data_IF_619495229352
#
_entry.id   IF_619495229352
#
_cell.length_a   1.000
_cell.length_b   1.000
_cell.length_c   1.000
_cell.angle_alpha   90.00
_cell.angle_beta   90.00
_cell.angle_gamma   90.00
#
_symmetry.space_group_name_H-M   'P 1'
#
loop_
_entity.id
_entity.type
_entity.pdbx_description
1 polymer ?
#
# COMPACT_ATOMS: atom_id res chain seq x y z
N UNK A 1 16.95 34.02 -49.65
CA UNK A 1 18.08 33.69 -48.51
C UNK A 1 16.75 33.65 -47.15
N UNK A 2 17.14 35.28 -46.75
CA UNK A 2 16.74 35.64 -45.40
C UNK A 2 15.53 34.93 -45.21
N UNK A 3 14.20 34.94 -46.36
CA UNK A 3 12.92 34.60 -45.86
C UNK A 3 12.65 32.73 -45.32
N UNK A 4 13.25 32.06 -46.29
CA UNK A 4 13.26 30.94 -45.61
C UNK A 4 14.37 30.57 -44.52
N UNK A 5 15.09 31.15 -44.26
CA UNK A 5 16.10 30.62 -42.94
C UNK A 5 14.56 31.24 -41.86
N UNK A 6 14.07 32.47 -41.97
CA UNK A 6 13.16 33.56 -40.79
C UNK A 6 11.76 31.91 -40.85
N UNK A 7 10.97 31.26 -42.20
CA UNK A 7 10.54 29.99 -41.71
C UNK A 7 11.33 29.15 -40.57
N UNK A 8 12.24 28.91 -41.07
CA UNK A 8 12.75 27.93 -40.46
C UNK A 8 12.94 27.66 -38.63
N UNK A 9 13.46 28.82 -38.62
CA UNK A 9 13.49 29.07 -37.13
C UNK A 9 12.17 29.00 -36.66
N UNK A 10 11.06 29.83 -37.58
CA UNK A 10 9.88 29.76 -36.38
C UNK A 10 9.27 28.49 -36.85
N UNK A 11 9.63 27.66 -37.46
CA UNK A 11 9.07 26.36 -37.23
C UNK A 11 9.70 25.37 -36.04
N UNK A 12 10.88 25.55 -36.06
CA UNK A 12 12.07 24.47 -35.05
C UNK A 12 11.35 25.25 -33.69
N UNK A 13 10.94 27.21 -33.78
CA UNK A 13 10.31 27.55 -32.02
C UNK A 13 9.16 26.76 -31.80
N UNK A 14 8.41 26.31 -32.74
CA UNK A 14 6.90 25.89 -32.50
C UNK A 14 7.39 24.73 -32.27
N UNK A 15 7.97 23.77 -32.78
CA UNK A 15 7.98 22.67 -32.32
C UNK A 15 8.93 22.69 -31.31
N UNK A 16 9.56 22.95 -30.77
CA UNK A 16 9.90 23.30 -29.17
C UNK A 16 8.75 23.80 -28.32
N UNK A 17 8.13 24.58 -28.32
CA UNK A 17 7.17 24.88 -27.60
C UNK A 17 5.84 23.63 -27.62
N UNK A 18 5.76 22.94 -28.53
CA UNK A 18 5.22 21.85 -28.77
C UNK A 18 5.55 20.84 -27.78
N UNK A 19 6.64 20.60 -27.71
CA UNK A 19 7.71 19.58 -27.22
C UNK A 19 7.09 20.46 -25.16
N UNK A 20 7.59 21.39 -25.32
CA UNK A 20 7.44 21.96 -24.15
C UNK A 20 6.12 21.63 -23.23
N UNK A 21 4.94 22.00 -24.24
CA UNK A 21 4.22 22.09 -24.30
C UNK A 21 2.99 20.57 -23.15
N UNK A 22 3.63 19.93 -23.39
CA UNK A 22 3.46 18.10 -23.35
C UNK A 22 3.75 17.31 -21.98
N UNK A 23 4.70 18.26 -21.19
CA UNK A 23 4.81 17.46 -19.81
C UNK A 23 4.10 17.79 -18.66
N UNK A 24 2.54 17.50 -18.82
CA UNK A 24 1.76 17.43 -18.15
C UNK A 24 1.73 16.87 -16.85
N UNK A 25 2.56 17.35 -15.68
CA UNK A 25 3.01 17.01 -14.44
C UNK A 25 1.96 15.69 -14.33
N UNK A 26 2.39 14.90 -14.57
CA UNK A 26 1.80 13.60 -14.07
C UNK A 26 1.17 13.52 -12.11
N UNK A 27 0.32 13.62 -11.92
CA UNK A 27 0.09 13.18 -10.46
C UNK A 27 0.53 11.75 -9.90
N UNK A 28 1.30 12.23 -9.03
CA UNK A 28 2.17 10.88 -8.34
C UNK A 28 0.75 10.23 -7.85
N UNK A 29 1.08 8.60 -7.80
CA UNK A 29 0.33 7.66 -7.09
C UNK A 29 0.97 6.58 -6.75
N UNK A 30 0.32 5.54 -5.74
CA UNK A 30 0.34 4.38 -6.02
C UNK A 30 -0.09 3.64 -5.42
N UNK A 31 -0.49 2.48 -5.42
CA UNK A 31 -1.55 0.96 -5.61
C UNK A 31 -0.84 0.67 -4.41
N UNK A 32 -2.20 0.12 -3.18
CA UNK A 32 -2.28 -0.70 -2.11
C UNK A 32 -2.94 -1.73 -2.75
N UNK A 33 -2.50 -2.93 -2.58
CA UNK A 33 -3.04 -4.17 -3.12
C UNK A 33 -2.96 -5.13 -1.50
N UNK A 34 -4.31 -5.30 -1.29
CA UNK A 34 -4.45 -5.83 0.73
C UNK A 34 -5.48 -7.31 0.56
N UNK A 35 -4.44 -8.01 0.97
CA UNK A 35 -5.33 -9.44 1.39
C UNK A 35 -5.62 -9.98 0.35
N UNK A 36 -4.63 -10.78 -0.61
CA UNK A 36 -4.49 -11.77 -2.14
C UNK A 36 -4.98 -12.69 -1.59
N UNK A 37 -4.45 -13.10 -0.55
CA UNK A 37 -4.67 -14.59 0.23
C UNK A 37 -4.77 -15.64 -0.27
N UNK A 38 -3.81 -16.20 -1.24
CA UNK A 38 -4.73 -17.16 -2.19
C UNK A 38 -4.35 -18.25 -1.11
N UNK A 39 -5.63 -19.45 -1.51
CA UNK A 39 -6.14 -20.34 -1.53
C UNK A 39 -7.64 -19.88 -0.17
N UNK A 40 -7.86 -18.33 -0.03
CA UNK A 40 -8.89 -18.19 0.92
C UNK A 40 -10.45 -18.77 0.10
N UNK A 41 -10.45 -18.62 -0.59
CA UNK A 41 -11.86 -18.92 -1.61
C UNK A 41 -12.00 -20.07 -1.23
N UNK A 42 -11.19 -21.26 -1.43
CA UNK A 42 -11.46 -22.75 -1.29
C UNK A 42 -11.14 -23.45 0.05
N UNK A 43 -10.39 -22.68 0.99
CA UNK A 43 -9.63 -22.96 2.00
C UNK A 43 -9.35 -24.12 2.06
N UNK A 44 -8.39 -24.39 0.59
CA UNK A 44 -7.21 -25.55 0.47
C UNK A 44 -6.42 -25.42 -0.30
N UNK A 45 -5.68 -25.78 -0.79
CA UNK A 45 -4.37 -25.74 -1.75
C UNK A 45 -5.29 -25.22 -3.16
N UNK A 46 -5.71 -24.97 -3.89
CA UNK A 46 -6.65 -24.26 -4.98
C UNK A 46 -6.81 -22.87 -4.63
N UNK A 47 -5.76 -22.31 -5.18
CA UNK A 47 -6.10 -20.67 -5.15
C UNK A 47 -6.44 -20.14 -6.59
N UNK A 48 -6.87 -21.07 -7.76
CA UNK A 48 -7.42 -20.65 -9.07
C UNK A 48 -8.34 -19.20 -9.28
N UNK A 49 -8.99 -19.02 -8.32
CA UNK A 49 -9.52 -18.02 -8.47
C UNK A 49 -8.86 -16.42 -8.00
N UNK A 50 -8.58 -16.59 -6.95
CA UNK A 50 -7.34 -15.40 -6.43
C UNK A 50 -6.18 -15.30 -7.44
N UNK A 51 -5.66 -15.85 -8.16
CA UNK A 51 -4.96 -16.51 -9.37
C UNK A 51 -5.62 -15.16 -10.81
N UNK A 52 -6.42 -15.78 -11.20
CA UNK A 52 -7.10 -14.89 -12.14
C UNK A 52 -7.45 -13.56 -11.84
N UNK A 53 -8.30 -13.05 -10.15
CA UNK A 53 -8.30 -11.68 -9.78
C UNK A 53 -6.67 -11.21 -9.81
N UNK A 54 -6.08 -11.86 -9.46
CA UNK A 54 -4.35 -11.21 -9.43
C UNK A 54 -3.84 -10.74 -10.39
N UNK A 55 -4.00 -11.86 -11.20
CA UNK A 55 -3.78 -11.46 -13.14
C UNK A 55 -4.12 -10.08 -13.80
N UNK A 56 -5.41 -10.15 -13.56
CA UNK A 56 -7.06 -9.11 -14.07
C UNK A 56 -6.14 -7.71 -13.47
N UNK A 57 -5.78 -7.73 -12.03
CA UNK A 57 -5.14 -6.38 -11.22
C UNK A 57 -3.71 -6.15 -11.80
N UNK A 58 -3.06 -7.11 -11.72
CA UNK A 58 -1.52 -7.08 -12.20
C UNK A 58 -1.40 -6.36 -13.70
N UNK A 59 -2.22 -6.93 -14.76
CA UNK A 59 -2.41 -6.02 -16.11
C UNK A 59 -3.12 -4.61 -16.21
N UNK A 60 -4.00 -4.42 -15.09
CA UNK A 60 -4.45 -2.82 -15.14
C UNK A 60 -3.24 -2.28 -13.97
N UNK A 61 -2.63 -2.76 -13.48
CA UNK A 61 -1.89 -2.07 -12.61
C UNK A 61 -0.54 -1.63 -13.82
N UNK A 62 -0.19 -2.79 -14.41
CA UNK A 62 0.62 -2.14 -15.45
C UNK A 62 0.68 -0.97 -16.60
N UNK A 63 -1.08 -1.45 -16.85
CA UNK A 63 -1.23 0.29 -17.70
C UNK A 63 -1.28 1.44 -17.24
N UNK A 64 -1.64 1.47 -15.71
CA UNK A 64 -1.66 2.72 -14.80
C UNK A 64 0.00 3.07 -14.77
N UNK A 65 1.08 2.35 -14.76
CA UNK A 65 2.39 2.74 -14.56
C UNK A 65 2.35 3.90 -12.83
N UNK A 66 1.78 3.29 -11.88
CA UNK A 66 2.08 3.78 -10.67
C UNK A 66 3.62 4.00 -9.77
N UNK A 67 3.96 4.58 -9.55
CA UNK A 67 5.25 4.72 -8.77
C UNK A 67 5.83 3.89 -8.18
N UNK A 68 4.80 3.03 -7.43
CA UNK A 68 5.28 1.52 -7.30
C UNK A 68 4.09 1.27 -6.37
N UNK A 69 4.09 -0.18 -6.08
CA UNK A 69 2.87 -0.97 -5.69
C UNK A 69 3.17 -1.27 -4.28
N UNK A 70 2.55 -1.42 -3.03
CA UNK A 70 2.22 -1.59 -1.90
C UNK A 70 1.83 -2.72 -1.29
N UNK A 71 2.05 -4.25 -1.14
CA UNK A 71 1.16 -5.38 -0.84
C UNK A 71 0.61 -4.90 0.60
N UNK A 72 -0.54 -4.64 1.59
CA UNK A 72 -0.17 -4.41 2.95
C UNK A 72 -0.78 -5.58 3.18
N UNK A 73 -0.62 -7.19 3.36
CA UNK A 73 -0.27 -8.02 3.88
C UNK A 73 -1.19 -9.39 3.89
N UNK A 74 -1.48 -10.55 4.16
CA UNK A 74 -2.61 -11.64 3.89
C UNK A 74 -2.24 -12.48 2.60
N UNK A 75 -0.73 -12.43 2.14
CA UNK A 75 -0.70 -12.88 0.68
C UNK A 75 -1.01 -14.12 0.32
N UNK A 76 -0.81 -15.16 1.48
CA UNK A 76 -1.52 -16.44 1.12
C UNK A 76 -2.00 -16.63 2.57
N UNK A 77 -3.24 -17.62 2.06
CA UNK A 77 -3.89 -18.12 3.35
C UNK A 77 -3.46 -18.95 4.34
N UNK A 78 -2.41 -19.76 4.06
CA UNK A 78 -1.86 -20.70 4.37
C UNK A 78 -0.36 -20.55 3.91
N UNK A 79 0.56 -20.02 5.43
CA UNK A 79 2.37 -20.21 4.73
C UNK A 79 2.64 -21.96 5.02
N UNK A 80 1.73 -22.86 5.22
CA UNK A 80 2.38 -23.79 5.01
C UNK A 80 2.09 -24.47 3.63
N UNK A 81 1.10 -23.61 2.57
CA UNK A 81 1.17 -23.48 1.34
C UNK A 81 2.21 -23.49 0.72
N UNK A 82 2.98 -24.05 0.19
CA UNK A 82 4.24 -23.68 -0.83
C UNK A 82 4.27 -23.42 -1.91
N UNK A 83 3.03 -24.10 -2.65
CA UNK A 83 2.32 -23.97 -3.89
C UNK A 83 1.96 -22.46 -3.90
N UNK A 84 1.02 -22.20 -2.96
CA UNK A 84 0.37 -20.63 -2.75
C UNK A 84 1.62 -19.67 -2.79
N UNK A 85 2.60 -19.50 -1.78
CA UNK A 85 3.63 -19.12 -1.18
C UNK A 85 4.51 -18.91 -2.98
N UNK A 86 4.64 -19.97 -3.71
CA UNK A 86 5.50 -19.84 -5.23
C UNK A 86 4.28 -19.20 -5.99
N UNK A 87 3.76 -19.25 -5.87
CA UNK A 87 2.28 -18.90 -7.18
C UNK A 87 2.08 -17.22 -6.68
N UNK A 88 1.76 -16.87 -5.94
CA UNK A 88 2.09 -15.13 -5.25
C UNK A 88 3.42 -14.75 -5.71
N UNK A 89 4.59 -15.45 -5.46
CA UNK A 89 6.04 -15.24 -5.82
C UNK A 89 6.09 -14.96 -7.30
N UNK A 90 5.30 -15.75 -8.33
CA UNK A 90 5.20 -15.83 -9.73
C UNK A 90 4.24 -14.66 -9.94
N UNK A 91 3.32 -14.70 -9.28
CA UNK A 91 2.35 -13.16 -9.77
C UNK A 91 3.11 -12.02 -9.94
N UNK A 92 3.64 -11.97 -8.45
CA UNK A 92 4.88 -10.36 -8.14
C UNK A 92 5.49 -10.60 -9.75
N UNK A 93 6.19 -11.67 -10.21
CA UNK A 93 7.40 -11.21 -11.22
C UNK A 93 6.42 -10.84 -12.66
N UNK A 94 5.00 -10.39 -13.23
CA UNK A 94 4.16 -10.16 -13.95
C UNK A 94 4.23 -8.68 -14.05
N UNK A 95 4.33 -8.36 -12.27
CA UNK A 95 4.88 -6.15 -12.42
C UNK A 95 5.81 -6.20 -13.55
N UNK A 96 5.66 -4.87 -14.38
CA UNK A 96 6.12 -4.34 -14.80
C UNK A 96 7.82 -4.13 -14.04
N UNK A 97 8.96 -4.44 -14.56
CA UNK A 97 9.87 -4.34 -13.70
C UNK A 97 10.97 -2.81 -13.48
N UNK A 98 9.99 -1.76 -14.12
CA UNK A 98 10.04 -0.52 -13.70
C UNK A 98 8.92 -0.04 -12.63
N UNK A 99 8.06 -0.97 -11.98
CA UNK A 99 7.30 -0.36 -10.96
C UNK A 99 7.99 -1.15 -9.66
N UNK A 100 8.37 -0.50 -8.62
CA UNK A 100 8.73 -1.17 -7.57
C UNK A 100 7.45 -2.06 -6.35
N UNK A 101 8.01 -3.20 -5.69
CA UNK A 101 7.07 -3.81 -5.10
C UNK A 101 7.44 -3.66 -3.45
N UNK A 102 6.95 -2.86 -2.58
CA UNK A 102 6.71 -3.26 -1.27
C UNK A 102 5.85 -3.94 -0.92
N UNK A 103 6.08 -4.74 0.40
CA UNK A 103 5.68 -5.66 1.29
C UNK A 103 5.76 -5.44 2.85
N UNK A 104 4.01 -5.52 3.61
CA UNK A 104 4.23 -5.59 5.02
C UNK A 104 3.75 -6.51 5.28
N UNK A 105 4.03 -7.33 6.03
CA UNK A 105 3.15 -8.85 6.66
C UNK A 105 1.73 -8.25 7.14
N UNK A 106 0.80 -9.30 6.81
CA UNK A 106 -0.22 -9.84 7.32
C UNK A 106 -0.18 -10.97 8.69
N UNK A 107 -1.48 -11.52 9.30
CA UNK A 107 -1.17 -12.04 10.01
C UNK A 107 -1.38 -13.49 9.64
N UNK A 108 -1.56 -14.23 8.45
CA UNK A 108 -1.71 -15.02 7.92
C UNK A 108 -0.18 -15.28 7.08
N UNK A 109 0.67 -14.51 7.19
CA UNK A 109 2.29 -14.60 6.78
C UNK A 109 2.80 -14.69 7.76
N UNK A 110 3.06 -14.17 9.28
CA UNK A 110 3.75 -14.77 10.13
C UNK A 110 2.61 -14.65 11.30
N UNK A 111 3.27 -16.16 11.71
CA UNK A 111 2.36 -16.56 13.08
C UNK A 111 3.05 -16.39 14.18
N UNK A 112 2.71 -15.79 15.03
CA UNK A 112 2.89 -15.74 16.13
C UNK A 112 4.14 -14.61 16.56
N UNK A 113 4.23 -13.68 15.65
CA UNK A 113 5.24 -12.80 15.80
C UNK A 113 6.53 -12.87 16.17
N UNK A 114 7.39 -14.21 16.15
CA UNK A 114 8.12 -14.44 16.75
C UNK A 114 9.02 -13.46 15.84
N UNK A 115 10.82 -13.63 16.36
CA UNK A 115 11.97 -13.70 15.73
C UNK A 115 12.06 -14.45 14.09
N UNK A 116 11.70 -15.53 14.59
CA UNK A 116 11.74 -16.76 13.37
C UNK A 116 10.81 -16.36 12.19
N UNK A 117 9.75 -16.19 12.66
CA UNK A 117 8.58 -16.08 11.32
C UNK A 117 8.65 -14.95 10.67
N UNK A 118 9.49 -14.20 11.09
CA UNK A 118 9.62 -12.60 10.71
C UNK A 118 10.95 -13.09 9.47
N UNK A 119 11.62 -13.52 10.38
CA UNK A 119 13.01 -13.92 9.51
C UNK A 119 12.63 -14.72 8.00
N UNK A 120 11.70 -15.37 8.34
CA UNK A 120 11.05 -16.07 7.02
C UNK A 120 10.02 -15.41 6.34
N UNK A 121 9.62 -14.47 6.62
CA UNK A 121 8.78 -13.27 6.06
C UNK A 121 9.69 -12.64 5.42
N UNK A 122 11.19 -12.12 5.36
CA UNK A 122 12.24 -11.49 4.90
C UNK A 122 12.89 -12.23 3.72
N UNK A 123 12.78 -13.26 4.31
CA UNK A 123 13.84 -14.37 3.38
C UNK A 123 12.90 -14.00 2.19
N UNK A 124 11.63 -14.52 2.52
CA UNK A 124 10.46 -14.70 0.63
C UNK A 124 10.88 -13.06 0.42
N UNK A 125 10.42 -12.37 1.11
CA UNK A 125 9.73 -10.89 0.21
C UNK A 125 11.09 -9.88 0.45
N UNK A 126 12.22 -10.31 1.31
CA UNK A 126 13.03 -9.28 1.19
C UNK A 126 13.16 -7.81 2.33
N UNK A 127 12.17 -7.84 3.09
CA UNK A 127 11.95 -7.07 3.76
C UNK A 127 10.15 -7.35 4.39
N UNK A 128 10.11 -6.35 5.90
CA UNK A 128 8.90 -6.49 6.63
C UNK A 128 8.60 -5.15 6.91
N UNK A 129 9.38 -4.47 6.61
CA UNK A 129 8.75 -3.28 6.70
C UNK A 129 10.00 -2.34 5.38
N UNK A 130 9.22 -0.69 5.00
CA UNK A 130 10.10 -0.13 4.30
C UNK A 130 9.66 1.40 4.40
N UNK A 131 10.58 1.93 3.61
CA UNK A 131 10.55 3.94 3.28
C UNK A 131 11.00 4.10 2.15
N UNK A 132 9.94 4.55 1.27
CA UNK A 132 9.71 5.63 0.25
C UNK A 132 9.49 6.31 0.14
N UNK A 133 10.60 7.47 0.09
CA UNK A 133 10.78 8.91 0.12
C UNK A 133 10.89 9.83 -1.32
N UNK A 134 9.77 10.49 -1.60
CA UNK A 134 9.44 10.74 -2.94
C UNK A 134 10.04 12.07 -2.56
N UNK A 135 9.97 13.27 -3.73
CA UNK A 135 10.81 14.36 -3.60
C UNK A 135 9.32 15.41 -2.46
N UNK A 136 8.27 14.51 -2.85
CA UNK A 136 7.38 15.39 -2.41
C UNK A 136 6.01 14.55 -1.61
N UNK A 137 6.03 13.77 -1.38
CA UNK A 137 5.72 12.52 -0.17
C UNK A 137 6.39 11.47 0.87
N UNK A 138 6.30 10.84 1.60
CA UNK A 138 6.73 9.77 2.38
C UNK A 138 6.13 8.76 2.45
N UNK A 139 6.06 7.82 2.27
CA UNK A 139 5.76 6.04 2.62
C UNK A 139 6.53 5.39 3.40
N UNK A 140 5.90 4.81 4.68
CA UNK A 140 6.42 4.33 5.59
C UNK A 140 5.25 2.87 5.49
N UNK A 141 6.36 2.02 5.54
CA UNK A 141 5.70 0.44 5.95
C UNK A 141 6.28 0.01 7.08
N UNK A 142 5.39 -0.61 7.98
CA UNK A 142 5.58 -0.97 9.31
C UNK A 142 4.55 -2.50 9.61
N UNK A 143 5.64 -3.36 10.37
CA UNK A 143 5.27 -4.84 10.74
C UNK A 143 3.85 -4.36 11.92
N UNK A 144 2.80 -4.11 11.45
CA UNK A 144 1.93 -4.53 12.61
C UNK A 144 1.11 -5.49 13.31
N UNK A 145 2.08 -6.53 13.02
CA UNK A 145 1.89 -7.79 13.38
C UNK A 145 2.07 -8.08 14.60
N UNK A 146 3.48 -7.46 14.78
CA UNK A 146 4.57 -7.21 16.12
C UNK A 146 3.54 -6.17 17.21
N UNK A 147 2.51 -5.60 16.63
CA UNK A 147 2.17 -4.82 17.30
C UNK A 147 0.46 -5.24 17.85
N UNK A 148 0.05 -5.70 17.03
CA UNK A 148 -1.50 -6.41 17.16
C UNK A 148 -0.98 -7.94 18.26
N UNK A 149 -0.06 -8.51 18.45
CA UNK A 149 0.31 -9.24 19.47
C UNK A 149 1.27 -8.71 20.59
N UNK A 150 0.97 -7.82 20.85
CA UNK A 150 2.52 -6.81 21.89
C UNK A 150 3.46 -7.70 21.84
N UNK A 151 3.93 -8.37 20.80
CA UNK A 151 5.01 -8.84 20.76
C UNK A 151 6.42 -8.34 21.56
N UNK A 152 7.06 -9.30 22.11
CA UNK A 152 8.57 -8.88 22.99
C UNK A 152 9.39 -7.43 21.61
N UNK A 153 9.31 -7.47 20.62
CA UNK A 153 10.28 -7.16 19.63
C UNK A 153 8.94 -5.52 19.44
N UNK A 154 7.70 -4.90 19.74
CA UNK A 154 7.13 -4.09 19.87
C UNK A 154 8.12 -2.67 20.04
N UNK A 155 8.77 -2.62 21.49
CA UNK A 155 9.20 -1.42 21.78
C UNK A 155 10.52 -1.18 20.77
N UNK A 156 11.41 -1.96 20.45
CA UNK A 156 12.25 -1.88 19.13
C UNK A 156 11.52 -1.37 17.97
N UNK A 157 10.21 -1.57 17.51
CA UNK A 157 9.38 -1.17 16.60
C UNK A 157 8.86 -0.01 16.91
N UNK A 158 8.56 0.25 17.95
CA UNK A 158 7.91 1.63 18.08
C UNK A 158 9.09 2.92 17.99
N UNK A 159 10.67 2.96 18.66
CA UNK A 159 11.75 3.41 18.68
C UNK A 159 11.68 3.50 17.11
N UNK A 160 12.06 2.55 16.30
CA UNK A 160 12.34 2.52 14.60
C UNK A 160 10.71 3.30 14.31
N UNK A 161 9.99 3.33 14.14
CA UNK A 161 8.78 4.19 14.37
C UNK A 161 8.63 5.42 13.80
N UNK A 162 9.11 6.09 15.44
CA UNK A 162 9.43 7.22 15.50
C UNK A 162 10.69 7.91 14.81
N UNK A 163 12.12 7.20 15.06
CA UNK A 163 12.68 7.73 14.25
C UNK A 163 12.73 7.80 12.87
N UNK A 164 11.92 7.34 12.29
CA UNK A 164 11.97 7.33 10.56
C UNK A 164 10.93 8.68 10.68
N UNK A 165 9.64 8.35 11.47
CA UNK A 165 8.98 9.79 10.96
C UNK A 165 9.09 11.07 11.67
N UNK A 166 10.29 11.09 12.96
CA UNK A 166 11.07 12.23 12.77
C UNK A 166 11.74 12.79 11.47
N UNK A 167 12.50 12.16 10.90
CA UNK A 167 13.13 11.87 9.45
C UNK A 167 12.38 12.57 8.52
N UNK A 168 11.23 12.14 8.75
CA UNK A 168 9.73 12.30 7.80
C UNK A 168 9.26 13.79 7.62
N UNK A 169 8.94 14.25 8.67
CA UNK A 169 8.48 15.22 9.22
C UNK A 169 8.43 16.63 8.40
N UNK A 170 9.51 16.61 7.71
CA UNK A 170 9.37 17.61 6.32
C UNK A 170 8.95 17.62 5.04
N UNK A 171 8.76 16.54 5.21
CA UNK A 171 8.86 15.80 3.69
C UNK A 171 6.86 14.99 3.45
N UNK A 172 6.34 15.92 3.04
CA UNK A 172 4.33 15.85 3.71
C UNK A 172 4.13 15.13 2.16
N UNK A 173 3.40 14.84 1.86
CA UNK A 173 2.52 14.09 3.29
C UNK A 173 3.03 13.03 3.78
N UNK A 174 2.60 12.53 4.65
CA UNK A 174 3.40 11.65 5.39
C UNK A 174 2.57 10.02 5.55
N UNK A 175 2.69 9.16 4.82
CA UNK A 175 1.17 8.09 5.06
C UNK A 175 1.85 6.94 5.59
N UNK A 176 1.01 6.13 6.53
CA UNK A 176 1.53 4.82 7.04
C UNK A 176 0.81 3.66 6.35
N UNK A 177 1.89 2.46 6.10
CA UNK A 177 0.99 1.81 5.77
C UNK A 177 1.64 0.37 6.66
N UNK A 178 0.02 -0.20 6.73
CA UNK A 178 0.41 -1.60 7.89
C UNK A 178 -0.59 -3.02 7.37
N UNK A 179 -1.15 -4.13 7.37
CA UNK A 179 -1.95 -5.25 7.81
C UNK A 179 -3.15 -4.14 8.76
N UNK A 180 -2.78 -4.47 9.69
CA UNK A 180 -3.49 -4.25 10.77
C UNK A 180 -4.17 -2.87 10.98
N UNK A 181 -5.42 -2.55 10.71
CA UNK A 181 -6.13 -1.37 11.21
C UNK A 181 -5.92 -1.02 12.66
N UNK A 182 -5.52 0.45 13.04
CA UNK A 182 -5.90 0.99 14.54
C UNK A 182 -6.98 0.82 15.14
N UNK A 183 -7.60 0.92 14.34
CA UNK A 183 -8.90 0.93 14.48
C UNK A 183 -10.37 0.80 13.14
N UNK A 184 -11.71 0.41 13.34
CA UNK A 184 -12.13 0.08 11.90
C UNK A 184 -13.63 1.03 12.09
N UNK A 185 -14.01 1.40 13.14
CA UNK A 185 -14.99 2.33 13.00
C UNK A 185 -14.66 4.20 13.95
N UNK A 186 -13.90 4.05 14.98
CA UNK A 186 -13.53 4.77 16.32
C UNK A 186 -12.68 4.85 16.65
N UNK A 187 -11.68 5.73 17.17
CA UNK A 187 -10.50 5.71 17.98
C UNK A 187 -10.73 5.29 19.30
N UNK A 188 -12.17 5.67 19.97
CA UNK A 188 -11.89 4.24 21.22
C UNK A 188 -13.15 3.42 21.25
N UNK A 189 -13.38 2.70 20.16
CA UNK A 189 -13.83 1.30 19.80
C UNK A 189 -13.11 0.04 20.98
N UNK A 190 -13.88 -0.71 21.67
CA UNK A 190 -13.33 -1.60 21.98
C UNK A 190 -12.33 -2.38 21.66
N UNK A 191 -11.01 -2.84 21.94
CA UNK A 191 -10.46 -4.32 21.06
C UNK A 191 -11.45 -5.23 20.77
N UNK A 192 -10.89 -5.67 19.45
CA UNK A 192 -11.48 -6.85 18.61
C UNK A 192 -10.17 -7.57 17.67
N UNK A 193 -10.32 -8.62 17.42
CA UNK A 193 -9.85 -9.27 16.52
C UNK A 193 -9.01 -8.37 14.96
N UNK A 194 -10.33 -7.67 15.13
CA UNK A 194 -10.07 -6.91 13.61
C UNK A 194 -9.07 -5.37 13.74
N UNK A 195 -8.75 -4.90 15.04
CA UNK A 195 -8.19 -3.47 15.41
C UNK A 195 -7.06 -3.99 16.27
N UNK A 196 -5.96 -3.25 16.35
CA UNK A 196 -4.84 -2.93 17.91
C UNK A 196 -5.75 -2.78 19.07
N UNK A 197 -5.07 -3.32 19.79
CA UNK A 197 -5.24 -3.21 21.71
C UNK A 197 -5.17 -1.74 21.95
N UNK A 198 -5.98 -1.58 22.87
CA UNK A 198 -6.44 0.32 23.29
C UNK A 198 -5.31 0.71 23.65
N UNK A 199 -4.22 -0.07 24.42
CA UNK A 199 -3.37 0.77 24.83
C UNK A 199 -2.32 1.01 23.64
N UNK A 200 -1.83 0.23 23.23
CA UNK A 200 -0.97 0.20 21.88
C UNK A 200 -1.74 0.84 20.89
N UNK A 201 -3.11 1.02 20.73
CA UNK A 201 -3.29 1.73 20.14
C UNK A 201 -3.25 3.60 20.30
N UNK A 202 -3.50 3.68 21.47
CA UNK A 202 -3.26 5.03 22.22
C UNK A 202 -2.39 5.83 22.12
N UNK A 203 -1.17 4.71 22.10
CA UNK A 203 0.63 4.97 22.23
C UNK A 203 1.14 5.06 20.84
N UNK A 204 0.14 4.69 19.66
CA UNK A 204 0.59 4.90 17.94
C UNK A 204 -0.25 6.15 17.32
N UNK A 205 -1.30 6.47 18.06
CA UNK A 205 -1.84 7.63 17.55
C UNK A 205 -1.88 8.63 18.03
N UNK A 206 -1.02 8.67 19.58
CA UNK A 206 -0.13 9.94 19.95
C UNK A 206 1.08 10.34 18.94
N UNK A 207 1.59 9.03 18.62
CA UNK A 207 2.97 9.11 17.93
C UNK A 207 2.77 9.60 16.70
N UNK A 208 1.61 9.36 15.51
CA UNK A 208 1.05 9.66 14.96
C UNK A 208 1.33 11.48 14.32
N UNK A 209 0.41 11.63 15.29
CA UNK A 209 0.01 12.92 15.45
C UNK A 209 0.99 13.80 16.19
N UNK A 210 1.92 13.57 16.95
CA UNK A 210 3.09 13.90 17.50
C UNK A 210 4.03 14.61 15.98
N UNK A 211 3.87 13.40 15.28
CA UNK A 211 4.78 14.00 14.10
C UNK A 211 4.14 14.10 12.85
N UNK A 212 2.77 14.57 12.96
CA UNK A 212 1.79 14.98 11.94
C UNK A 212 1.75 14.22 10.86
N UNK A 213 1.62 12.44 10.99
CA UNK A 213 0.74 11.66 9.71
C UNK A 213 -0.07 11.85 9.09
N UNK A 214 -0.38 12.11 7.96
CA UNK A 214 -1.38 12.55 7.18
C UNK A 214 -1.87 11.30 7.02
N UNK A 215 -2.01 10.01 6.70
CA UNK A 215 -2.85 8.81 5.96
C UNK A 215 -2.07 8.02 6.53
N UNK A 216 -2.91 6.80 7.23
CA UNK A 216 -2.91 5.70 7.82
C UNK A 216 -3.94 4.73 6.74
N UNK A 217 -2.91 3.60 6.08
CA UNK A 217 -3.75 2.50 5.37
C UNK A 217 -3.67 1.15 5.99
N UNK A 218 -4.65 0.36 5.62
CA UNK A 218 -4.76 -1.25 6.17
C UNK A 218 -5.49 -1.95 5.70
N UNK A 219 -5.42 -3.38 5.57
CA UNK A 219 -6.27 -4.18 5.47
C UNK A 219 -6.70 -4.84 6.05
N UNK A 220 -6.58 -6.23 6.38
CA UNK A 220 -7.21 -6.75 7.43
C UNK A 220 -8.77 -7.72 7.11
N UNK A 221 -9.50 -6.52 7.07
CA UNK A 221 -11.31 -6.82 7.05
C UNK A 221 -12.16 -7.01 5.96
N UNK A 222 -10.97 -7.41 4.91
CA UNK A 222 -11.67 -7.61 3.88
C UNK A 222 -13.08 -7.16 3.31
N UNK A 223 -12.98 -5.72 3.42
CA UNK A 223 -14.04 -4.81 3.57
C UNK A 223 -13.27 -3.65 3.33
N UNK A 224 -13.95 -2.25 2.90
CA UNK A 224 -13.54 -0.52 3.32
C UNK A 224 -14.01 -0.30 4.21
N UNK A 225 -13.14 0.33 5.10
CA UNK A 225 -13.56 0.91 6.24
C UNK A 225 -12.33 2.43 6.54
N UNK A 226 -13.52 3.27 7.09
CA UNK A 226 -12.74 4.91 7.03
C UNK A 226 -13.19 5.07 8.63
N UNK A 227 -11.87 6.11 9.00
CA UNK A 227 -11.78 7.09 10.41
C UNK A 227 -11.29 8.04 10.46
N UNK A 228 -11.22 8.67 11.26
CA UNK A 228 -10.47 9.62 11.52
C UNK A 228 -10.10 9.80 12.86
N UNK A 229 -8.68 10.39 13.31
CA UNK A 229 -8.21 10.92 14.65
C UNK A 229 -7.08 12.07 14.20
N UNK A 230 -7.68 13.28 14.89
CA UNK A 230 -7.33 14.21 15.31
C UNK A 230 -6.35 14.76 14.04
N UNK A 231 -7.48 14.92 12.64
CA UNK A 231 -6.82 15.46 11.23
C UNK A 231 -6.55 14.26 10.71
N UNK A 232 -5.97 12.78 11.20
CA UNK A 232 -5.41 11.93 10.24
C UNK A 232 -6.24 11.15 9.77
N UNK A 233 -6.18 10.57 8.56
CA UNK A 233 -7.12 9.78 8.08
C UNK A 233 -6.82 8.32 8.06
N UNK A 234 -7.73 7.67 8.65
CA UNK A 234 -7.37 6.09 8.33
C UNK A 234 -8.55 5.25 7.65
N UNK A 235 -7.38 4.51 6.84
CA UNK A 235 -8.11 3.97 5.42
C UNK A 235 -8.08 2.56 4.92
N UNK A 236 -8.69 1.63 5.43
CA UNK A 236 -8.77 0.44 5.24
C UNK A 236 -9.22 -0.50 4.38
N UNK A 237 -8.06 -0.89 3.30
CA UNK A 237 -8.52 -1.27 1.73
C UNK A 237 -9.41 -2.39 1.35
N UNK A 238 -10.52 -2.21 0.60
CA UNK A 238 -10.87 -4.37 0.71
C UNK A 238 -9.98 -4.74 -0.14
N UNK A 239 -10.39 -6.29 -0.22
CA UNK A 239 -9.35 -7.28 -0.10
C UNK A 239 -9.04 -7.17 -2.05
N UNK A 240 -7.75 -7.74 -2.42
CA UNK A 240 -7.05 -8.24 -4.01
C UNK A 240 -8.63 -9.24 -4.08
N UNK A 241 -8.19 -10.29 -2.99
CA UNK A 241 -8.93 -11.89 -3.18
C UNK A 241 -10.25 -11.91 -2.88
N UNK A 242 -10.50 -12.51 -1.34
CA UNK A 242 -12.06 -13.01 -0.92
C UNK A 242 -12.53 -11.92 -0.47
N UNK A 243 -13.53 -11.03 -0.61
CA UNK A 243 -14.41 -9.92 -0.04
C UNK A 243 -15.74 -10.35 1.05
N UNK A 244 -15.76 -9.58 2.16
CA UNK A 244 -16.69 -9.38 3.00
C UNK A 244 -17.89 -8.61 2.46
N UNK A 245 -19.16 -9.34 3.02
CA UNK A 245 -20.49 -8.35 3.03
C UNK A 245 -20.76 -7.76 1.54
N UNK A 246 -20.52 -6.61 1.62
CA UNK A 246 -20.71 -5.93 -0.17
C UNK A 246 -19.77 -5.27 -1.05
N UNK A 247 -18.68 -5.47 -0.29
CA UNK A 247 -17.30 -5.24 -1.22
C UNK A 247 -16.75 -6.22 -2.42
N UNK A 248 -16.49 -5.44 -3.44
CA UNK A 248 -15.84 -6.30 -3.85
C UNK A 248 -14.35 -6.28 -4.16
N UNK A 249 -13.94 -7.66 -5.10
CA UNK A 249 -12.21 -7.40 -4.86
C UNK A 249 -11.64 -6.27 -5.78
N UNK A 250 -10.68 -6.47 -5.37
CA UNK A 250 -9.95 -4.46 -6.02
C UNK A 250 -8.56 -4.09 -5.52
N UNK A 251 -8.60 -2.66 -5.57
CA UNK A 251 -7.25 -2.11 -5.26
C UNK A 251 -7.64 -0.53 -4.46
N UNK A 252 -6.77 -0.18 -3.65
CA UNK A 252 -6.88 0.89 -3.20
C UNK A 252 -5.84 2.26 -4.06
N UNK A 253 -6.09 2.78 -4.90
CA UNK A 253 -5.37 3.81 -5.25
C UNK A 253 -4.88 5.45 -4.51
N UNK A 254 -3.76 5.40 -4.20
CA UNK A 254 -2.90 6.50 -3.45
C UNK A 254 -2.83 7.73 -4.64
N UNK A 255 -3.45 9.13 -4.42
CA UNK A 255 -3.05 10.01 -4.93
C UNK A 255 -2.47 11.02 -4.53
N UNK A 256 -1.36 11.43 -4.70
CA UNK A 256 -0.61 12.84 -4.15
C UNK A 256 -0.55 14.27 -4.98
N UNK A 257 -1.53 15.41 -4.34
CA UNK A 257 -1.99 16.36 -4.97
C UNK A 257 -1.94 17.17 -3.96
N UNK A 258 -1.39 18.37 -4.40
CA UNK A 258 -1.32 19.75 -3.53
C UNK A 258 -0.81 19.60 -1.80
N UNK A 259 0.21 18.88 -1.67
CA UNK A 259 0.67 18.18 -0.49
C UNK A 259 -0.16 17.45 0.50
N UNK A 260 -1.28 16.81 -0.15
CA UNK A 260 -2.30 15.86 0.31
C UNK A 260 -2.49 14.43 -0.29
N UNK A 261 -2.95 13.67 0.70
CA UNK A 261 -2.82 12.33 0.19
C UNK A 261 -4.39 11.74 0.04
N UNK A 262 -4.98 11.19 -1.00
CA UNK A 262 -5.95 10.62 -1.33
C UNK A 262 -6.24 9.52 -1.62
N UNK A 263 -7.13 8.29 -1.38
CA UNK A 263 -7.36 6.90 -1.23
C UNK A 263 -8.50 6.58 -1.63
N UNK A 264 -8.68 5.60 -2.39
CA UNK A 264 -9.63 5.62 -3.34
C UNK A 264 -9.60 4.01 -3.84
N UNK A 265 -10.56 3.99 -2.87
CA UNK A 265 -11.24 1.86 -3.73
C UNK A 265 -11.30 1.70 -5.08
N UNK A 266 -11.33 0.84 -5.60
CA UNK A 266 -11.96 0.85 -7.20
C UNK A 266 -12.04 -1.05 -7.08
N UNK A 267 -12.95 -1.45 -7.15
CA UNK A 267 -13.22 -2.78 -8.07
C UNK A 267 -12.64 -2.97 -9.02
N UNK A 268 -12.37 -4.31 -9.41
CA UNK A 268 -11.52 -4.45 -10.59
C UNK A 268 -11.78 -3.91 -11.55
N UNK A 269 -13.39 -4.50 -11.85
CA UNK A 269 -13.86 -3.43 -13.09
C UNK A 269 -13.93 -2.15 -13.17
N UNK A 270 -13.55 -1.32 -12.15
CA UNK A 270 -13.77 0.17 -12.21
C UNK A 270 -12.42 0.71 -12.13
N UNK A 271 -11.53 -0.25 -11.81
CA UNK A 271 -10.13 0.34 -12.11
C UNK A 271 -10.41 1.49 -13.58
N UNK A 272 -9.75 2.77 -13.39
CA UNK A 272 -9.55 3.67 -14.05
C UNK A 272 -8.35 3.30 -15.34
N UNK A 273 -8.67 4.13 -16.57
CA UNK A 273 -7.47 3.50 -17.52
C UNK A 273 -5.76 4.42 -17.15
N UNK A 274 -6.47 5.61 -16.35
CA UNK A 274 -5.37 6.61 -16.05
C UNK A 274 -5.57 7.73 -15.50
N UNK A 275 -4.67 7.87 -14.48
CA UNK A 275 -4.99 8.95 -13.00
C UNK A 275 -4.89 10.22 -13.31
N UNK A 276 -5.91 11.44 -13.66
CA UNK A 276 -5.29 12.29 -13.58
C UNK A 276 -5.16 13.75 -12.45
#
# INVERSE_FOLDING_TARGET
MLTHFRKLILSLALVAMAITAQAQKRTPFFVQISDPQLGFFSKSNDFTTEKELMIRITEKVNELKPDFVVFSGDLVHWISNTAALDGFKLMCSEFDKDIPLYFVPGNHDIVDSTPESIEEFIKRYGHDRFIHKAKKYTVIGYNSCVIKDAAATEPAEYKRIEKVLQSARRNKPIIMVAHHPMFVSSPDEAERYENIGIELRKKYLALFEKYGVDLVLSGHLHYCAQGEYNGIKFVTAGPAGFPFGKTKSGIEIITIKDNKAEATYYSIDDIPKQIR
#
